data_IF_011971084829
#
_entry.id   IF_011971084829
#
_cell.length_a   1.000
_cell.length_b   1.000
_cell.length_c   1.000
_cell.angle_alpha   90.00
_cell.angle_beta   90.00
_cell.angle_gamma   90.00
#
_symmetry.space_group_name_H-M   'P 1'
#
loop_
_entity.id
_entity.type
_entity.pdbx_description
1 polymer ?
#
# COMPACT_ATOMS: atom_id res chain seq x y z
N UNK A 1 -5.92 -7.09 19.40
CA UNK A 1 -6.22 -5.69 19.06
C UNK A 1 -7.54 -5.86 17.96
N UNK A 2 -7.79 -4.57 18.14
CA UNK A 2 -9.30 -4.67 17.64
C UNK A 2 -8.72 -3.53 15.96
N UNK A 3 -9.64 -4.22 14.63
CA UNK A 3 -9.26 -3.97 13.67
C UNK A 3 -10.04 -2.54 13.49
N UNK A 4 -9.57 -1.29 13.04
CA UNK A 4 -10.41 -0.31 12.84
C UNK A 4 -10.36 -0.29 10.91
N UNK A 5 -11.41 0.44 10.55
CA UNK A 5 -12.08 0.12 9.08
C UNK A 5 -12.67 1.72 8.47
N UNK A 6 -12.42 2.14 7.58
CA UNK A 6 -13.60 3.06 6.89
C UNK A 6 -14.54 3.78 7.66
N UNK A 7 -15.38 3.06 7.83
CA UNK A 7 -16.58 3.28 8.80
C UNK A 7 -16.96 2.91 10.44
N UNK A 8 -15.36 3.14 10.97
CA UNK A 8 -15.37 3.21 12.18
C UNK A 8 -14.92 3.90 12.56
N UNK A 9 -14.69 5.62 12.35
CA UNK A 9 -14.30 6.60 12.83
C UNK A 9 -14.78 7.58 14.05
N UNK A 10 -15.58 7.38 14.07
CA UNK A 10 -16.56 7.42 15.47
C UNK A 10 -15.94 6.06 16.44
N UNK A 11 -15.81 5.11 16.44
CA UNK A 11 -15.12 4.07 17.17
C UNK A 11 -14.07 4.24 17.76
N UNK A 12 -12.99 4.79 16.59
CA UNK A 12 -11.49 5.26 16.94
C UNK A 12 -11.95 6.71 17.43
N UNK A 13 -12.65 7.72 17.62
CA UNK A 13 -12.60 8.72 18.45
C UNK A 13 -13.15 8.42 20.07
N UNK A 14 -13.59 7.62 20.13
CA UNK A 14 -14.23 6.42 21.50
C UNK A 14 -13.04 6.16 22.41
N UNK A 15 -12.10 5.51 21.30
CA UNK A 15 -10.97 4.68 21.65
C UNK A 15 -9.97 5.85 22.17
N UNK A 16 -9.35 6.90 21.12
CA UNK A 16 -8.53 7.74 21.57
C UNK A 16 -9.14 8.64 23.04
N UNK A 17 -10.19 8.81 22.83
CA UNK A 17 -10.76 9.48 24.31
C UNK A 17 -10.50 8.71 25.38
N UNK A 18 -10.76 7.12 25.49
CA UNK A 18 -10.53 6.15 26.39
C UNK A 18 -8.68 6.00 27.11
N UNK A 19 -7.47 6.22 25.34
CA UNK A 19 -6.31 5.98 25.55
C UNK A 19 -5.95 7.43 26.15
N UNK A 20 -6.15 8.35 26.06
CA UNK A 20 -6.25 9.98 26.91
C UNK A 20 -6.24 9.91 28.23
N UNK A 21 -7.75 9.18 28.56
CA UNK A 21 -8.35 9.13 29.99
C UNK A 21 -6.80 7.98 30.77
N UNK A 22 -6.48 7.12 30.14
CA UNK A 22 -5.96 5.82 30.47
C UNK A 22 -4.44 6.44 30.77
N UNK A 23 -3.73 7.35 29.83
CA UNK A 23 -3.00 7.85 29.38
C UNK A 23 -2.33 9.01 31.04
N UNK A 24 -3.15 9.84 31.18
CA UNK A 24 -3.48 10.64 32.42
C UNK A 24 -3.22 9.95 33.69
N UNK A 25 -4.18 9.23 33.87
CA UNK A 25 -4.49 8.04 35.09
C UNK A 25 -2.95 7.59 35.12
N UNK A 26 -1.94 7.49 34.04
CA UNK A 26 -0.52 7.00 34.65
C UNK A 26 0.45 7.67 34.12
N UNK A 27 0.49 9.08 34.25
CA UNK A 27 1.04 10.26 33.71
C UNK A 27 1.95 10.05 32.48
N UNK A 28 1.58 9.09 31.55
CA UNK A 28 2.30 8.71 30.39
C UNK A 28 1.90 10.07 29.41
N UNK A 29 2.91 10.65 28.65
CA UNK A 29 3.34 11.27 27.40
C UNK A 29 3.56 10.72 26.15
N UNK A 30 3.08 11.37 25.23
CA UNK A 30 3.19 10.80 23.71
C UNK A 30 3.76 11.75 22.78
N UNK A 31 4.64 11.20 22.29
CA UNK A 31 5.36 12.30 21.27
C UNK A 31 4.72 12.57 19.83
N UNK A 32 3.90 11.23 19.46
CA UNK A 32 3.39 10.54 18.28
C UNK A 32 2.10 9.66 18.58
N UNK A 33 1.03 9.74 18.15
CA UNK A 33 0.03 8.57 18.13
C UNK A 33 -0.26 8.25 16.62
N UNK A 34 -0.06 6.89 16.14
CA UNK A 34 -0.53 6.40 15.19
C UNK A 34 -2.12 5.70 14.87
N UNK A 35 -2.16 5.98 14.01
CA UNK A 35 -3.77 5.70 13.61
C UNK A 35 -3.33 4.62 12.33
N UNK A 36 -3.85 3.27 12.45
CA UNK A 36 -3.90 2.24 11.52
C UNK A 36 -5.46 2.27 11.11
N UNK A 37 -5.30 2.12 9.97
CA UNK A 37 -6.86 1.87 9.56
C UNK A 37 -6.86 0.60 8.37
N UNK A 38 -7.61 -0.33 8.72
CA UNK A 38 -7.07 -1.91 8.22
C UNK A 38 -8.60 -1.77 7.02
N UNK A 39 -7.35 -2.02 6.00
CA UNK A 39 -7.70 -2.85 4.41
C UNK A 39 -9.65 -3.51 4.57
N UNK A 40 -10.37 -2.99 3.88
CA UNK A 40 -11.69 -3.60 3.60
C UNK A 40 -11.66 -5.02 3.27
N UNK A 41 -11.16 -6.20 2.38
CA UNK A 41 -10.49 -6.79 2.50
C UNK A 41 -11.60 -8.38 1.84
N UNK A 42 -12.63 -8.09 2.93
CA UNK A 42 -13.62 -9.32 3.27
C UNK A 42 -13.88 -9.94 2.22
N UNK A 43 -14.03 -8.96 1.38
CA UNK A 43 -15.11 -9.44 0.16
C UNK A 43 -14.11 -9.19 -1.54
N UNK A 44 -12.63 -9.08 -1.65
CA UNK A 44 -12.10 -8.64 -2.88
C UNK A 44 -10.88 -9.27 -3.34
N UNK A 45 -10.25 -9.88 -2.42
CA UNK A 45 -9.16 -10.89 -2.71
C UNK A 45 -9.04 -11.92 -1.92
N UNK A 46 -9.30 -13.43 -2.68
CA UNK A 46 -9.13 -14.44 -1.88
C UNK A 46 -7.51 -14.77 -2.60
N UNK A 47 -5.97 -14.09 -2.06
CA UNK A 47 -5.41 -14.90 -2.22
C UNK A 47 -4.99 -16.39 -1.82
N UNK A 48 -5.49 -17.01 -2.21
CA UNK A 48 -5.14 -18.34 -2.24
C UNK A 48 -5.29 -19.19 -3.85
N UNK A 49 -5.88 -20.67 -3.62
CA UNK A 49 -5.15 -21.36 -4.76
C UNK A 49 -6.02 -20.85 -6.19
N UNK A 50 -7.65 -20.74 -6.01
CA UNK A 50 -8.14 -19.79 -7.40
C UNK A 50 -8.46 -18.29 -7.06
N UNK A 51 -8.25 -17.39 -7.23
CA UNK A 51 -7.80 -16.01 -6.97
C UNK A 51 -8.85 -15.21 -8.13
N UNK A 52 -10.30 -15.44 -7.99
CA UNK A 52 -11.60 -14.81 -8.53
C UNK A 52 -11.60 -13.81 -7.95
N UNK A 53 -11.24 -12.41 -9.53
CA UNK A 53 -11.35 -10.68 -9.01
C UNK A 53 -13.13 -10.94 -9.20
N UNK A 54 -13.86 -10.35 -8.29
CA UNK A 54 -15.54 -10.11 -8.58
C UNK A 54 -15.19 -8.94 -9.54
N UNK A 55 -15.51 -8.07 -10.56
CA UNK A 55 -15.30 -7.72 -11.15
C UNK A 55 -16.50 -6.05 -10.85
N UNK A 56 -17.29 -7.01 -10.69
CA UNK A 56 -18.51 -6.13 -10.15
C UNK A 56 -18.52 -5.26 -8.70
N UNK A 57 -17.95 -5.82 -7.69
CA UNK A 57 -17.81 -5.62 -6.90
C UNK A 57 -16.71 -4.49 -6.80
N UNK A 58 -15.47 -4.90 -7.17
CA UNK A 58 -14.48 -3.86 -8.27
C UNK A 58 -14.73 -2.24 -8.83
N UNK A 59 -15.62 -2.58 -9.82
CA UNK A 59 -16.20 -1.36 -10.37
C UNK A 59 -17.01 -0.81 -9.42
N UNK A 60 -17.61 -1.10 -8.54
CA UNK A 60 -18.50 -0.39 -7.51
C UNK A 60 -17.20 0.35 -6.36
N UNK A 61 -16.79 -0.70 -5.79
CA UNK A 61 -15.74 0.13 -4.89
C UNK A 61 -14.90 1.16 -5.42
N UNK A 62 -14.52 0.99 -7.22
CA UNK A 62 -13.89 2.16 -7.62
C UNK A 62 -15.00 3.11 -8.26
N UNK A 63 -15.84 3.11 -8.20
CA UNK A 63 -17.07 4.46 -8.58
C UNK A 63 -17.54 5.00 -7.50
N UNK A 64 -17.66 4.26 -5.88
CA UNK A 64 -17.87 4.53 -5.10
C UNK A 64 -16.89 5.56 -4.02
N UNK A 65 -16.61 7.01 -4.39
CA UNK A 65 -16.05 8.51 -4.43
C UNK A 65 -16.60 8.70 -3.02
N UNK A 66 -18.04 9.37 -3.15
CA UNK A 66 -18.65 9.61 -2.01
C UNK A 66 -18.57 9.29 -0.71
N UNK A 67 -18.59 7.68 -0.77
CA UNK A 67 -18.19 7.26 0.39
C UNK A 67 -16.83 7.36 1.13
N UNK A 68 -16.22 6.93 0.51
CA UNK A 68 -14.56 7.42 0.88
C UNK A 68 -14.07 8.85 1.31
N UNK A 69 -14.38 10.03 0.72
CA UNK A 69 -14.89 10.85 0.74
C UNK A 69 -15.66 11.64 2.17
N UNK A 70 -16.52 11.18 2.74
CA UNK A 70 -17.06 11.32 3.40
C UNK A 70 -16.55 10.39 5.45
N UNK A 71 -15.75 9.48 4.59
CA UNK A 71 -15.09 8.79 6.01
C UNK A 71 -13.50 9.68 5.78
N UNK A 72 -12.87 9.82 4.77
CA UNK A 72 -11.50 10.78 4.69
C UNK A 72 -12.25 12.12 5.66
N UNK A 73 -13.47 12.43 5.31
CA UNK A 73 -13.74 14.08 6.44
C UNK A 73 -13.38 13.58 7.89
N UNK A 74 -14.33 12.47 8.41
CA UNK A 74 -14.71 11.94 9.40
C UNK A 74 -13.40 11.65 10.17
N UNK A 75 -12.06 11.03 9.43
CA UNK A 75 -10.85 10.44 10.01
C UNK A 75 -10.46 12.02 10.31
N UNK A 76 -10.52 12.97 9.44
CA UNK A 76 -9.65 14.77 9.76
C UNK A 76 -10.14 15.08 10.50
N UNK A 77 -11.14 14.99 11.02
CA UNK A 77 -11.69 15.44 11.99
C UNK A 77 -10.86 14.83 13.50
N UNK A 78 -11.18 13.71 13.11
CA UNK A 78 -10.24 12.84 14.64
C UNK A 78 -8.77 13.67 14.43
N UNK A 79 -7.90 13.12 13.64
CA UNK A 79 -6.47 13.86 13.26
C UNK A 79 -6.53 15.45 13.89
N UNK A 80 -7.29 16.37 13.53
CA UNK A 80 -7.11 17.60 14.14
C UNK A 80 -7.83 17.95 15.55
N UNK A 81 -8.49 16.85 15.98
CA UNK A 81 -8.37 16.67 17.42
C UNK A 81 -7.36 16.46 18.07
N UNK A 82 -6.55 15.13 17.51
CA UNK A 82 -5.41 14.29 18.29
C UNK A 82 -3.91 16.02 18.40
N UNK A 83 -3.73 16.31 16.99
CA UNK A 83 -3.33 17.78 16.92
C UNK A 83 -3.50 18.53 17.68
N UNK A 84 -4.87 19.03 18.35
CA UNK A 84 -5.40 20.11 19.22
C UNK A 84 -4.99 20.04 20.46
N UNK A 85 -4.82 18.55 20.84
CA UNK A 85 -4.45 18.28 22.43
C UNK A 85 -2.98 17.77 21.96
N UNK A 86 -2.37 18.46 21.02
CA UNK A 86 -1.04 18.73 21.38
C UNK A 86 -0.28 17.12 20.61
N UNK A 87 -0.37 16.57 20.32
CA UNK A 87 0.14 15.10 19.80
C UNK A 87 0.20 15.10 18.41
N UNK A 88 1.66 14.43 18.07
CA UNK A 88 2.00 14.58 16.33
C UNK A 88 0.50 13.05 16.17
N UNK A 89 0.59 13.31 14.87
CA UNK A 89 -0.34 12.21 14.37
C UNK A 89 0.21 11.39 13.09
N UNK A 90 0.52 9.92 13.00
CA UNK A 90 1.36 8.93 12.17
C UNK A 90 0.40 8.27 11.48
N UNK A 91 -0.02 8.14 10.18
CA UNK A 91 -0.75 7.06 9.77
C UNK A 91 0.05 5.67 9.16
N UNK A 92 -0.38 4.44 9.09
CA UNK A 92 0.07 3.39 8.36
C UNK A 92 -0.26 2.91 6.57
N UNK A 93 0.64 2.97 6.07
CA UNK A 93 0.42 2.61 4.34
C UNK A 93 1.29 1.64 4.35
N UNK A 94 0.44 1.08 3.41
CA UNK A 94 1.11 -0.36 2.68
C UNK A 94 1.69 -0.03 1.42
N UNK A 95 2.48 -1.13 0.55
CA UNK A 95 3.42 -0.35 -0.51
C UNK A 95 2.83 0.28 -1.85
N UNK A 96 1.88 -0.88 -1.96
CA UNK A 96 0.23 -0.53 -3.05
C UNK A 96 0.06 0.85 -3.11
N UNK A 97 -0.35 1.29 -1.67
CA UNK A 97 -1.42 2.61 -1.08
C UNK A 97 -0.18 3.57 -1.89
N UNK A 98 1.06 3.49 -1.14
CA UNK A 98 2.17 4.55 -1.83
C UNK A 98 2.48 4.95 -3.16
N UNK A 99 2.59 3.75 -3.93
CA UNK A 99 2.36 3.94 -5.14
C UNK A 99 1.36 4.81 -6.03
N UNK A 100 0.22 4.41 -5.38
CA UNK A 100 -1.22 5.06 -5.83
C UNK A 100 -1.25 6.68 -5.64
N UNK A 101 -0.59 6.78 -4.10
CA UNK A 101 -0.33 8.25 -4.17
C UNK A 101 0.63 9.25 -4.52
N UNK A 102 1.52 8.64 -5.13
CA UNK A 102 2.68 9.42 -5.55
C UNK A 102 2.26 9.33 -7.01
N UNK A 103 1.58 8.23 -7.83
CA UNK A 103 0.93 8.34 -8.99
C UNK A 103 0.22 9.68 -9.30
N UNK A 104 -0.60 10.16 -8.22
CA UNK A 104 -1.72 10.78 -8.38
C UNK A 104 -2.85 10.00 -8.57
N UNK A 105 -2.70 9.02 -8.08
CA UNK A 105 -3.91 8.25 -8.32
C UNK A 105 -4.93 7.86 -6.82
N UNK A 106 -5.88 7.57 -6.74
CA UNK A 106 -6.81 7.13 -5.43
C UNK A 106 -7.06 5.74 -5.72
N UNK A 107 -7.11 5.23 -6.83
CA UNK A 107 -7.51 3.74 -7.31
C UNK A 107 -7.34 2.62 -6.48
N UNK A 108 -5.79 2.86 -5.45
CA UNK A 108 -5.80 1.52 -4.56
C UNK A 108 -6.56 1.77 -3.40
N UNK A 109 -6.44 3.29 -3.15
CA UNK A 109 -7.19 3.45 -1.55
C UNK A 109 -9.12 3.22 -2.19
N UNK A 110 -9.68 3.24 -2.70
CA UNK A 110 -10.71 3.57 -3.26
C UNK A 110 -11.01 1.42 -3.47
N UNK A 111 -10.01 1.04 -3.75
CA UNK A 111 -10.59 -0.32 -3.58
C UNK A 111 -10.33 -1.16 -2.53
N UNK A 112 -9.17 -0.99 -1.82
CA UNK A 112 -9.22 -1.25 -0.35
C UNK A 112 -9.97 -0.47 1.24
N UNK A 113 -10.87 0.62 0.17
CA UNK A 113 -11.55 1.35 1.57
C UNK A 113 -10.70 1.81 2.20
N UNK A 114 -9.82 2.71 1.90
CA UNK A 114 -8.78 3.07 2.90
C UNK A 114 -9.26 4.83 2.64
N UNK A 115 -9.63 5.50 3.59
CA UNK A 115 -9.81 6.93 3.29
C UNK A 115 -8.36 7.80 3.13
N UNK A 116 -8.30 9.26 2.78
CA UNK A 116 -7.27 9.85 2.55
C UNK A 116 -6.81 10.35 3.95
N UNK A 117 -6.47 9.60 4.57
CA UNK A 117 -5.98 10.88 5.83
C UNK A 117 -4.43 11.53 5.37
N UNK A 118 -4.47 13.06 6.23
CA UNK A 118 -3.59 13.54 5.94
C UNK A 118 -2.75 14.15 7.51
N UNK A 119 -2.04 12.61 7.72
CA UNK A 119 -1.17 12.53 8.86
C UNK A 119 0.32 13.41 8.80
N UNK A 120 0.79 14.00 9.75
CA UNK A 120 2.17 14.54 10.04
C UNK A 120 3.64 13.66 9.46
N UNK A 121 3.33 11.84 9.77
CA UNK A 121 3.94 11.03 9.43
C UNK A 121 3.26 10.14 8.75
N UNK A 122 3.75 9.50 7.36
CA UNK A 122 3.31 8.53 7.07
C UNK A 122 4.27 7.27 7.09
N UNK A 123 3.82 6.35 7.94
CA UNK A 123 4.95 5.04 8.09
C UNK A 123 4.74 3.90 7.09
N UNK A 124 5.42 3.39 6.27
CA UNK A 124 5.35 2.60 5.06
C UNK A 124 5.50 1.32 5.65
N UNK A 125 4.60 0.55 5.74
CA UNK A 125 5.30 -0.87 5.99
C UNK A 125 5.37 -1.57 5.15
N UNK A 126 7.12 -2.10 5.45
CA UNK A 126 7.69 -2.70 4.54
C UNK A 126 8.75 -4.02 5.37
N UNK A 127 7.26 -4.99 5.12
CA UNK A 127 7.24 -6.35 6.00
C UNK A 127 7.90 -7.33 4.83
N UNK A 128 9.46 -7.77 4.98
CA UNK A 128 9.84 -8.45 3.61
C UNK A 128 9.20 -10.05 4.38
N UNK A 129 8.75 -10.48 5.90
CA UNK A 129 8.74 -11.72 5.80
C UNK A 129 7.15 -12.29 5.08
N UNK A 130 6.70 -11.36 5.18
CA UNK A 130 4.83 -11.43 4.52
C UNK A 130 5.12 -11.56 3.00
N UNK A 131 6.18 -11.17 1.94
CA UNK A 131 6.32 -11.35 0.98
C UNK A 131 7.39 -11.77 0.51
N UNK A 132 7.99 -13.15 1.27
CA UNK A 132 8.59 -14.31 0.58
C UNK A 132 8.87 -15.25 -0.18
N UNK A 133 9.23 -15.19 -0.95
CA UNK A 133 10.87 -14.94 -1.24
C UNK A 133 11.66 -13.46 -1.78
N UNK A 134 10.31 -12.38 -2.23
CA UNK A 134 10.57 -11.49 -2.40
C UNK A 134 10.64 -10.01 -1.87
N UNK A 135 11.03 -10.70 -0.32
CA UNK A 135 10.71 -9.50 1.04
C UNK A 135 11.84 -8.47 0.63
N UNK A 136 13.06 -8.84 0.70
CA UNK A 136 14.00 -8.08 0.14
C UNK A 136 14.42 -7.48 -1.39
N UNK A 137 13.69 -7.61 -2.31
CA UNK A 137 13.39 -6.63 -3.63
C UNK A 137 12.59 -5.76 -2.87
N UNK A 138 11.03 -6.12 -2.29
CA UNK A 138 9.89 -4.67 -1.27
C UNK A 138 10.99 -3.45 -0.72
N UNK A 139 11.67 -4.05 0.42
CA UNK A 139 12.45 -3.12 0.67
C UNK A 139 13.76 -2.65 -0.13
N UNK A 140 14.28 -2.98 -0.63
CA UNK A 140 14.85 -2.67 -1.80
C UNK A 140 14.49 -1.27 -2.87
N UNK A 141 12.98 -1.86 -2.82
CA UNK A 141 12.09 -1.15 -3.86
C UNK A 141 11.96 0.20 -3.38
N UNK A 142 11.65 0.49 -2.52
CA UNK A 142 10.61 1.25 -1.39
C UNK A 142 11.72 2.27 -0.68
N UNK A 143 12.28 1.38 0.51
CA UNK A 143 12.93 2.20 1.27
C UNK A 143 13.95 3.24 0.85
N UNK A 144 14.15 3.47 -0.29
CA UNK A 144 14.93 5.04 -0.96
C UNK A 144 13.68 6.14 -1.09
N UNK A 145 12.69 5.98 -1.28
CA UNK A 145 11.57 6.87 -1.36
C UNK A 145 10.64 7.27 -0.12
N UNK A 146 10.98 6.70 1.05
CA UNK A 146 10.44 6.90 2.56
C UNK A 146 11.31 6.89 3.51
N UNK A 147 10.44 8.51 4.23
CA UNK A 147 11.38 9.18 4.79
C UNK A 147 11.20 8.43 6.92
N UNK A 148 10.16 7.26 6.49
CA UNK A 148 9.70 6.95 7.57
C UNK A 148 9.14 5.21 7.48
N UNK A 149 9.54 4.57 7.81
CA UNK A 149 9.44 3.14 7.66
C UNK A 149 9.05 2.02 8.81
N UNK A 150 8.19 1.12 8.84
CA UNK A 150 8.16 -0.12 9.99
C UNK A 150 8.22 -1.30 9.31
N UNK A 151 9.23 -2.23 10.12
CA UNK A 151 9.64 -3.22 9.37
C UNK A 151 9.49 -4.72 10.36
N UNK A 152 9.87 -5.83 10.29
CA UNK A 152 9.97 -6.17 11.58
C UNK A 152 8.54 -6.77 11.76
N UNK A 153 7.65 -7.36 11.33
CA UNK A 153 6.45 -8.35 12.08
C UNK A 153 7.06 -9.53 12.52
N UNK A 154 7.90 -9.53 14.22
CA UNK A 154 8.44 -10.36 14.83
C UNK A 154 7.65 -11.71 14.77
N UNK A 155 6.19 -11.19 14.93
CA UNK A 155 4.93 -12.03 15.61
C UNK A 155 4.47 -12.95 14.28
N UNK A 156 3.91 -14.22 14.82
CA UNK A 156 3.17 -14.44 13.51
C UNK A 156 1.66 -14.13 13.70
N UNK A 157 1.42 -13.10 12.52
CA UNK A 157 0.04 -13.09 12.56
C UNK A 157 -1.51 -14.30 12.55
N UNK A 158 -0.45 -15.68 12.85
CA UNK A 158 -1.06 -16.43 12.51
C UNK A 158 -1.39 -17.04 10.83
N UNK A 159 -0.74 -16.25 9.75
CA UNK A 159 -1.23 -16.88 8.51
C UNK A 159 0.37 -16.57 7.32
N UNK A 160 1.04 -15.31 8.44
CA UNK A 160 2.47 -15.59 8.05
C UNK A 160 3.47 -15.74 8.69
N UNK A 161 4.65 -16.78 8.74
CA UNK A 161 5.52 -16.93 9.16
C UNK A 161 6.82 -16.22 10.14
N UNK A 162 6.76 -16.10 11.57
CA UNK A 162 7.67 -14.99 11.87
C UNK A 162 8.62 -14.76 10.94
N UNK A 163 9.11 -13.45 11.27
CA UNK A 163 10.00 -12.74 10.82
C UNK A 163 11.42 -13.47 11.72
N UNK A 164 12.17 -13.65 11.18
CA UNK A 164 13.65 -14.76 11.81
C UNK A 164 14.51 -13.22 12.31
N UNK A 165 15.89 -13.76 13.27
CA UNK A 165 16.75 -12.90 13.21
C UNK A 165 17.46 -12.48 12.36
N UNK A 166 17.51 -12.99 11.21
CA UNK A 166 18.67 -12.67 10.13
C UNK A 166 18.21 -11.90 9.58
N UNK A 167 16.88 -12.09 9.12
CA UNK A 167 15.16 -11.48 8.33
C UNK A 167 15.37 -9.68 8.63
N UNK A 168 15.30 -9.65 9.89
CA UNK A 168 15.19 -8.58 11.03
C UNK A 168 16.60 -7.89 10.48
N UNK A 169 17.69 -8.30 10.67
CA UNK A 169 18.72 -7.58 10.62
C UNK A 169 19.45 -7.21 9.54
N UNK A 170 18.99 -8.06 8.68
CA UNK A 170 19.52 -7.88 6.65
C UNK A 170 18.22 -6.47 6.57
N UNK A 171 16.80 -6.81 7.37
CA UNK A 171 16.02 -5.32 6.97
C UNK A 171 16.31 -4.19 7.23
N UNK A 172 16.86 -3.96 8.60
CA UNK A 172 17.48 -3.31 9.43
C UNK A 172 18.51 -2.08 8.66
N UNK A 173 19.63 -3.16 8.67
CA UNK A 173 21.13 -2.73 7.93
C UNK A 173 20.40 -1.82 6.28
N UNK A 174 19.42 -2.87 5.68
CA UNK A 174 19.03 -2.27 4.48
C UNK A 174 18.43 -1.05 4.16
N UNK A 175 17.24 -0.41 5.53
CA UNK A 175 16.70 0.78 5.68
C UNK A 175 17.65 1.95 5.89
N UNK A 176 18.58 1.72 6.90
CA UNK A 176 19.64 2.08 7.48
C UNK A 176 20.24 2.91 6.15
N UNK A 177 20.67 2.10 5.60
CA UNK A 177 22.04 2.19 4.17
C UNK A 177 20.70 2.87 2.85
N UNK A 178 19.70 2.96 3.02
CA UNK A 178 18.74 3.61 2.22
C UNK A 178 18.79 5.47 2.49
N UNK A 179 19.33 5.50 4.03
CA UNK A 179 19.12 6.69 4.74
C UNK A 179 17.56 7.47 4.66
N UNK A 180 16.86 6.12 5.83
CA UNK A 180 15.65 6.15 5.78
C UNK A 180 15.86 6.64 7.70
N UNK A 181 14.82 8.13 7.73
CA UNK A 181 15.55 9.26 8.47
C UNK A 181 14.64 8.30 9.97
N UNK A 182 13.44 7.73 10.10
CA UNK A 182 12.89 6.91 10.72
C UNK A 182 12.45 5.73 10.56
N UNK A 183 12.76 4.51 11.39
CA UNK A 183 12.36 2.77 11.23
C UNK A 183 11.52 2.43 13.13
N UNK A 184 10.10 2.25 12.64
CA UNK A 184 9.58 1.42 13.26
C UNK A 184 9.99 0.09 13.17
N UNK A 185 10.06 -0.54 14.13
CA UNK A 185 10.31 -2.62 14.41
C UNK A 185 8.73 -2.88 14.98
N UNK A 186 8.06 -3.17 14.37
CA UNK A 186 6.42 -4.15 14.91
C UNK A 186 7.22 -5.38 15.46
N UNK A 187 6.03 -5.85 16.90
CA UNK A 187 5.74 -6.49 17.27
C UNK A 187 6.63 -6.40 18.97
N UNK A 188 7.02 -5.31 19.06
CA UNK A 188 7.72 -5.27 20.68
C UNK A 188 7.47 -6.44 21.32
N UNK A 189 6.41 -6.41 21.90
CA UNK A 189 6.18 -7.94 23.08
C UNK A 189 7.35 -8.90 22.77
N UNK A 190 7.57 -9.42 21.00
CA UNK A 190 8.63 -10.23 20.55
C UNK A 190 9.76 -10.29 20.46
N UNK A 191 10.10 -8.73 20.21
CA UNK A 191 11.07 -8.47 20.02
C UNK A 191 12.06 -8.55 21.72
N UNK A 192 10.92 -8.02 22.78
CA UNK A 192 11.92 -8.41 24.33
C UNK A 192 11.58 -9.66 24.53
N UNK A 193 10.50 -10.65 23.94
CA UNK A 193 10.94 -12.04 24.54
C UNK A 193 12.10 -12.85 23.80
N UNK A 194 12.47 -12.44 22.55
CA UNK A 194 13.79 -12.67 22.20
C UNK A 194 15.39 -12.41 22.66
N UNK A 195 14.97 -11.44 23.22
CA UNK A 195 16.04 -10.63 23.70
C UNK A 195 16.82 -9.57 22.71
N UNK A 196 16.33 -9.38 21.59
CA UNK A 196 17.00 -8.56 20.60
C UNK A 196 17.04 -6.98 20.83
N UNK A 197 16.10 -6.39 21.82
CA UNK A 197 15.80 -5.29 21.90
C UNK A 197 17.44 -4.56 22.38
N UNK A 198 18.37 -5.16 22.83
CA UNK A 198 19.75 -4.95 23.44
C UNK A 198 20.74 -4.57 22.21
N UNK A 199 20.41 -5.78 21.84
CA UNK A 199 20.97 -5.36 20.00
C UNK A 199 20.85 -4.55 18.84
N UNK A 200 19.23 -4.32 18.90
CA UNK A 200 18.68 -3.26 18.16
C UNK A 200 19.26 -1.54 18.50
N UNK A 201 19.24 -1.39 19.50
CA UNK A 201 19.96 0.19 20.81
C UNK A 201 20.86 0.02 20.80
N UNK A 202 22.27 -1.19 20.19
CA UNK A 202 23.26 -1.02 20.38
C UNK A 202 23.73 -0.49 18.81
N UNK A 203 22.60 -0.61 17.60
CA UNK A 203 22.98 0.26 16.56
C UNK A 203 24.20 -0.51 15.53
N UNK A 204 24.89 -1.88 15.89
CA UNK A 204 25.59 -2.43 15.52
C UNK A 204 25.22 -2.70 13.88
N UNK A 205 23.68 -2.30 13.53
CA UNK A 205 22.87 -2.79 12.52
C UNK A 205 23.24 -1.52 11.25
N UNK A 206 23.89 -0.38 11.45
CA UNK A 206 23.97 1.01 10.74
C UNK A 206 24.91 1.07 9.73
N UNK A 207 25.99 -0.11 9.53
CA UNK A 207 27.20 -0.32 8.97
C UNK A 207 27.37 -1.44 7.85
N UNK A 208 26.50 -2.59 8.53
CA UNK A 208 26.55 -3.36 7.10
C UNK A 208 25.85 -3.12 6.68
N UNK A 209 25.93 -3.96 4.81
CA UNK A 209 24.90 -3.75 4.59
C UNK A 209 25.39 -5.20 3.30
N UNK A 210 24.12 -6.36 3.77
CA UNK A 210 23.98 -7.19 2.29
C UNK A 210 22.32 -7.14 1.54
N UNK A 211 23.36 -6.45 -0.30
CA UNK A 211 22.14 -6.05 -0.78
C UNK A 211 21.29 -7.43 -1.44
N UNK A 212 20.14 -7.25 -1.81
CA UNK A 212 19.74 -8.43 -2.04
C UNK A 212 19.66 -8.81 -3.18
N UNK A 213 19.33 -10.02 -3.63
CA UNK A 213 20.11 -10.85 -4.96
C UNK A 213 19.26 -9.74 -5.94
N UNK A 214 20.35 -9.46 -6.86
CA UNK A 214 20.09 -8.73 -7.89
C UNK A 214 18.82 -9.12 -8.52
N UNK A 215 18.40 -9.82 -8.76
CA UNK A 215 17.39 -10.27 -9.99
C UNK A 215 16.27 -10.01 -9.19
N UNK A 216 16.23 -10.47 -7.51
CA UNK A 216 14.75 -9.90 -6.81
C UNK A 216 14.72 -8.66 -6.83
N UNK A 217 15.02 -8.07 -6.85
CA UNK A 217 15.40 -6.50 -6.85
C UNK A 217 14.87 -6.05 -7.74
N UNK A 218 15.95 -6.36 -9.07
CA UNK A 218 14.99 -5.65 -10.10
C UNK A 218 13.54 -6.12 -11.25
N UNK A 219 13.07 -7.50 -10.38
CA UNK A 219 11.25 -8.42 -10.53
C UNK A 219 10.75 -7.16 -9.66
N UNK A 220 10.73 -6.45 -8.93
CA UNK A 220 10.03 -5.97 -7.88
C UNK A 220 10.33 -4.58 -8.43
N UNK A 221 11.04 -3.68 -8.68
CA UNK A 221 11.60 -2.81 -9.30
C UNK A 221 10.36 -2.32 -10.73
N UNK A 222 10.90 -3.52 -11.77
CA UNK A 222 10.08 -3.62 -13.44
C UNK A 222 8.38 -3.80 -12.15
N UNK A 223 7.95 -4.60 -11.60
CA UNK A 223 6.78 -5.08 -11.36
C UNK A 223 6.03 -3.25 -10.59
N UNK A 224 7.00 -2.91 -10.28
CA UNK A 224 6.08 -1.13 -9.43
C UNK A 224 5.91 -0.07 -10.21
N UNK A 225 7.09 -0.09 -11.39
CA UNK A 225 7.16 0.45 -12.51
C UNK A 225 5.91 0.11 -13.17
N UNK A 226 5.77 -0.70 -13.82
CA UNK A 226 4.58 -1.10 -14.43
C UNK A 226 3.28 -0.88 -13.35
N UNK A 227 3.28 -1.22 -12.16
CA UNK A 227 2.04 -0.53 -11.56
C UNK A 227 1.38 0.95 -11.15
N UNK A 228 2.77 1.19 -11.14
CA UNK A 228 2.96 3.18 -11.16
C UNK A 228 2.05 3.57 -12.89
N UNK A 229 2.73 2.52 -13.58
CA UNK A 229 2.08 3.14 -15.00
C UNK A 229 1.29 3.05 -15.06
N UNK A 230 0.22 2.10 -14.74
CA UNK A 230 -1.27 1.91 -14.61
C UNK A 230 -2.24 2.73 -13.85
N UNK A 231 -1.83 2.88 -12.43
CA UNK A 231 -1.86 4.05 -12.20
C UNK A 231 -2.10 5.55 -11.95
N UNK A 232 -1.07 6.15 -12.51
CA UNK A 232 -0.94 7.40 -13.58
C UNK A 232 -1.82 7.40 -14.88
N UNK A 233 -1.72 6.51 -15.80
CA UNK A 233 -2.71 6.15 -16.48
C UNK A 233 -4.54 6.62 -15.63
N UNK A 234 -4.62 5.80 -15.03
CA UNK A 234 -6.38 5.44 -14.63
C UNK A 234 -6.20 6.89 -13.78
N UNK A 235 -5.43 7.38 -13.16
CA UNK A 235 -5.48 8.75 -12.39
C UNK A 235 -5.80 10.22 -14.16
N UNK A 236 -5.28 9.47 -15.18
CA UNK A 236 -5.33 10.87 -15.86
C UNK A 236 -6.50 9.92 -17.32
N UNK A 237 -7.75 9.83 -16.88
CA UNK A 237 -8.81 9.17 -18.56
C UNK A 237 -8.97 10.61 -19.33
N UNK A 238 -8.55 11.44 -19.01
CA UNK A 238 -8.84 12.50 -20.08
C UNK A 238 -7.31 12.85 -21.15
N UNK A 239 -6.13 12.33 -20.41
CA UNK A 239 -5.22 12.20 -21.53
C UNK A 239 -5.22 11.05 -22.44
N UNK A 240 -5.57 9.71 -21.90
CA UNK A 240 -6.14 8.56 -22.15
C UNK A 240 -7.09 8.00 -23.49
N UNK A 241 -7.93 9.02 -23.26
CA UNK A 241 -8.96 8.96 -24.23
C UNK A 241 -8.89 9.29 -26.11
N UNK A 242 -8.22 10.83 -25.83
CA UNK A 242 -7.77 11.46 -26.63
C UNK A 242 -6.70 10.37 -28.07
N UNK A 243 -5.95 9.80 -27.10
CA UNK A 243 -5.13 8.85 -27.40
C UNK A 243 -5.67 7.72 -27.83
N UNK A 244 -6.92 6.74 -27.33
CA UNK A 244 -7.80 5.75 -28.38
C UNK A 244 -8.41 5.86 -29.56
N UNK A 245 -8.58 7.10 -29.50
CA UNK A 245 -9.43 7.50 -30.80
C UNK A 245 -8.90 7.63 -32.00
N UNK A 246 -7.46 7.57 -32.32
CA UNK A 246 -6.73 7.39 -33.62
C UNK A 246 -6.57 5.91 -33.58
N UNK A 247 -6.10 5.18 -32.76
CA UNK A 247 -6.06 3.31 -32.41
C UNK A 247 -7.65 2.65 -32.89
N UNK A 248 -8.93 3.56 -32.47
CA UNK A 248 -10.04 2.77 -32.74
C UNK A 248 -10.82 3.18 -34.12
N UNK A 249 -9.89 4.32 -34.62
CA UNK A 249 -9.74 4.72 -35.72
C UNK A 249 -9.28 3.76 -37.00
N UNK A 250 -8.02 3.63 -36.38
CA UNK A 250 -7.57 2.77 -37.13
C UNK A 250 -7.89 1.15 -37.29
N UNK A 251 -7.79 0.69 -35.88
CA UNK A 251 -9.10 -0.42 -35.81
C UNK A 251 -9.90 -0.43 -36.92
N UNK A 252 -11.02 0.41 -36.90
CA UNK A 252 -12.15 0.56 -37.58
C UNK A 252 -12.07 0.50 -39.15
N UNK A 253 -10.80 1.26 -39.80
CA UNK A 253 -10.34 1.21 -41.08
C UNK A 253 -9.64 -0.05 -41.63
N UNK A 254 -9.19 -0.85 -40.46
CA UNK A 254 -8.86 -2.06 -40.85
C UNK A 254 -9.88 -3.28 -40.98
N UNK A 255 -10.62 -3.12 -40.44
CA UNK A 255 -11.95 -4.12 -40.03
C UNK A 255 -12.92 -3.96 -41.36
N UNK A 256 -13.03 -2.30 -41.77
CA UNK A 256 -14.14 -1.74 -42.89
C UNK A 256 -12.78 -2.28 -44.41
N UNK A 257 -11.73 -2.40 -44.47
CA UNK A 257 -11.06 -2.45 -45.12
C UNK A 257 -10.67 -3.89 -45.62
N UNK A 258 -11.38 -5.01 -44.69
CA UNK A 258 -11.17 -6.46 -44.81
C UNK A 258 -12.76 -7.02 -45.40
N UNK A 259 -14.07 -5.84 -45.09
CA UNK A 259 -15.33 -6.30 -45.37
C UNK A 259 -15.10 -6.11 -46.91
N UNK A 260 -14.46 -5.00 -47.71
CA UNK A 260 -14.35 -4.79 -48.94
C UNK A 260 -13.70 -5.63 -49.51
N UNK A 261 -12.99 -6.19 -49.11
CA UNK A 261 -12.06 -7.04 -50.10
C UNK A 261 -12.76 -8.46 -49.50
N UNK A 262 -13.41 -8.72 -48.71
CA UNK A 262 -13.95 -10.11 -48.70
C UNK A 262 -15.53 -9.83 -49.61
N UNK A 263 -15.84 -8.95 -49.85
CA UNK A 263 -17.42 -8.77 -50.74
C UNK A 263 -17.05 -8.56 -52.42
N UNK A 264 -15.33 -8.07 -52.85
CA UNK A 264 -14.92 -8.19 -54.28
C UNK A 264 -14.39 -9.65 -54.40
N UNK A 265 -13.82 -10.85 -53.70
CA UNK A 265 -13.66 -11.97 -54.05
C UNK A 265 -15.14 -12.55 -54.24
N UNK A 266 -16.60 -12.55 -53.46
CA UNK A 266 -17.48 -13.29 -53.67
C UNK A 266 -18.13 -12.67 -55.19
N UNK A 267 -18.10 -11.57 -55.55
CA UNK A 267 -18.54 -11.23 -56.42
C UNK A 267 -18.25 -11.52 -57.51
N UNK A 268 -16.92 -11.71 -57.63
CA UNK A 268 -16.16 -12.34 -58.74
C UNK A 268 -16.19 -13.84 -59.41
N UNK A 269 -16.90 -14.46 -58.30
CA UNK A 269 -17.20 -15.91 -58.83
C UNK A 269 -18.68 -16.23 -59.60
N UNK A 270 -19.18 -15.20 -59.21
CA UNK A 270 -20.41 -15.86 -60.16
C UNK A 270 -20.53 -15.56 -61.66
N UNK A 271 -19.49 -14.81 -62.62
CA UNK A 271 -19.64 -15.01 -63.69
C UNK A 271 -18.49 -15.82 -64.31
N UNK A 272 -18.68 -17.19 -64.37
CA UNK A 272 -18.07 -18.32 -65.54
C UNK A 272 -19.48 -19.10 -65.07
#
# INVERSE_FOLDING_TARGET
MRDYRMDDANDLHARYREVMRWSATHGLHWDALGIDISADVRDTVRFGDNPALDVNTFLKRITNRWHIDAATTSYQNLLSLIRADGHRVESYEIPFVRDDRVSGSTLARRLLGLPAIAADMVVVRLYSSHARPYGPGLIAAYAPECAVVAIGDVDSDGTNLPMSEHELWRDLQHVSACGVAHVYIAGFPAIVAHGWHPAILAGGWVKRTLPPAEEVHHQIARMRAGVRALLWAGARPTVLLPLLIPVLMLVRRMVRNHDVVSDAADSGSNAR
#
